data_IF_291242039734
#
_entry.id   IF_291242039734
#
_cell.length_a   1.000
_cell.length_b   1.000
_cell.length_c   1.000
_cell.angle_alpha   90.00
_cell.angle_beta   90.00
_cell.angle_gamma   90.00
#
_symmetry.space_group_name_H-M   'P 1'
#
loop_
_entity.id
_entity.type
_entity.pdbx_description
1 polymer ?
#
# COMPACT_ATOMS: atom_id res chain seq x y z
N UNK A 1 -4.97 6.00 11.38
CA UNK A 1 -6.47 5.86 12.32
C UNK A 1 -7.50 6.90 12.21
N UNK A 2 -7.50 8.09 11.86
CA UNK A 2 -8.13 9.14 10.92
C UNK A 2 -8.93 8.73 9.62
N UNK A 3 -8.19 7.92 8.67
CA UNK A 3 -8.61 7.06 7.60
C UNK A 3 -10.03 6.27 7.86
N UNK A 4 -9.73 5.69 8.90
CA UNK A 4 -10.78 4.28 9.01
C UNK A 4 -12.35 4.88 9.20
N UNK A 5 -12.23 6.08 9.32
CA UNK A 5 -13.95 6.47 9.83
C UNK A 5 -14.38 6.86 8.47
N UNK A 6 -13.63 7.66 7.55
CA UNK A 6 -14.41 7.96 6.29
C UNK A 6 -14.40 6.45 5.40
N UNK A 7 -13.68 5.77 4.96
CA UNK A 7 -13.35 4.71 4.65
C UNK A 7 -14.25 3.68 4.89
N UNK A 8 -14.45 3.32 5.99
CA UNK A 8 -15.83 2.77 7.01
C UNK A 8 -16.76 3.35 6.25
N UNK A 9 -17.41 4.60 6.62
CA UNK A 9 -18.24 5.41 6.37
C UNK A 9 -18.67 5.49 4.40
N UNK A 10 -17.73 5.45 3.67
CA UNK A 10 -17.87 5.35 1.98
C UNK A 10 -18.27 3.87 1.56
N UNK A 11 -17.86 2.37 2.22
CA UNK A 11 -17.84 1.49 1.82
C UNK A 11 -18.50 0.52 2.79
N UNK A 12 -18.87 1.03 3.37
CA UNK A 12 -19.69 -0.32 4.71
C UNK A 12 -21.51 0.73 5.11
N UNK A 13 -22.19 0.23 5.22
CA UNK A 13 -23.46 0.71 5.09
C UNK A 13 -23.77 1.41 6.11
N UNK A 14 -24.54 2.20 6.34
CA UNK A 14 -24.53 3.47 7.46
C UNK A 14 -24.79 3.02 8.48
N UNK A 15 -25.43 1.82 8.76
CA UNK A 15 -26.64 1.22 10.04
C UNK A 15 -25.94 0.33 11.16
N UNK A 16 -23.89 -0.02 10.76
CA UNK A 16 -23.30 -0.53 11.90
C UNK A 16 -22.88 0.45 12.99
N UNK A 17 -23.42 0.21 14.17
CA UNK A 17 -23.04 0.79 15.55
C UNK A 17 -21.52 0.98 15.56
N UNK A 18 -21.43 2.55 15.43
CA UNK A 18 -20.07 3.16 15.40
C UNK A 18 -18.52 2.70 16.06
N UNK A 19 -18.82 1.59 16.96
CA UNK A 19 -17.40 0.31 17.33
C UNK A 19 -17.67 -0.46 15.93
N UNK A 20 -18.58 -0.90 15.24
CA UNK A 20 -18.39 -1.66 14.38
C UNK A 20 -17.87 -1.07 13.03
N UNK A 21 -17.99 -0.10 12.75
CA UNK A 21 -17.23 0.81 11.59
C UNK A 21 -15.78 0.71 12.01
N UNK A 22 -15.87 1.00 13.11
CA UNK A 22 -14.11 0.95 13.72
C UNK A 22 -13.41 -0.12 13.97
N UNK A 23 -14.25 -1.08 14.22
CA UNK A 23 -13.32 -2.20 13.49
C UNK A 23 -13.09 -2.85 12.27
N UNK A 24 -14.21 -2.71 11.20
CA UNK A 24 -14.02 -2.66 10.00
C UNK A 24 -12.94 -2.04 9.81
N UNK A 25 -12.90 -0.59 10.02
CA UNK A 25 -11.61 0.17 9.35
C UNK A 25 -10.25 -0.40 9.74
N UNK A 26 -10.23 -0.66 10.95
CA UNK A 26 -9.26 -1.55 11.61
C UNK A 26 -8.69 -2.78 11.35
N UNK A 27 -10.01 -4.04 10.73
CA UNK A 27 -9.62 -5.16 10.17
C UNK A 27 -8.79 -5.17 8.92
N UNK A 28 -9.55 -3.76 8.02
CA UNK A 28 -8.80 -3.45 6.47
C UNK A 28 -7.28 -3.24 6.89
N UNK A 29 -6.78 -2.54 7.49
CA UNK A 29 -5.27 -2.14 7.92
C UNK A 29 -4.60 -3.57 7.81
N UNK A 30 -5.16 -4.38 9.16
CA UNK A 30 -4.54 -5.86 9.82
C UNK A 30 -4.52 -6.50 8.16
N UNK A 31 -5.54 -6.48 7.80
CA UNK A 31 -5.38 -7.27 6.40
C UNK A 31 -3.69 -6.93 5.33
N UNK A 32 -4.16 -5.39 5.42
CA UNK A 32 -3.14 -4.75 4.35
C UNK A 32 -1.44 -5.25 5.08
N UNK A 33 -1.78 -5.01 6.27
CA UNK A 33 -0.24 -5.59 6.57
C UNK A 33 -0.16 -6.74 7.21
N UNK A 34 -0.88 -7.79 6.84
CA UNK A 34 -0.38 -9.24 6.65
C UNK A 34 -0.05 -9.56 5.25
N UNK A 35 -0.82 -8.96 4.40
CA UNK A 35 -0.39 -9.20 2.79
C UNK A 35 0.72 -8.61 2.70
N UNK A 36 1.71 -8.01 3.13
CA UNK A 36 2.97 -8.10 2.92
C UNK A 36 4.07 -8.32 2.77
N UNK A 37 4.15 -9.95 3.74
CA UNK A 37 5.24 -10.54 4.05
C UNK A 37 4.91 -12.07 3.43
N UNK A 38 3.67 -11.81 2.62
CA UNK A 38 3.30 -12.71 1.66
C UNK A 38 3.27 -12.37 1.10
N UNK A 39 3.53 -11.26 0.12
CA UNK A 39 4.04 -10.58 -1.32
C UNK A 39 5.23 -10.93 -0.89
N UNK A 40 5.98 -10.47 -0.07
CA UNK A 40 7.48 -10.70 0.41
C UNK A 40 7.98 -11.78 -0.12
N UNK A 41 7.57 -13.16 0.10
CA UNK A 41 8.16 -14.14 0.35
C UNK A 41 7.89 -15.08 -1.18
N UNK A 42 6.47 -14.41 -1.79
CA UNK A 42 6.17 -15.20 -2.88
C UNK A 42 6.60 -14.50 -4.23
N UNK A 43 6.81 -13.21 -4.27
CA UNK A 43 6.99 -12.36 -5.40
C UNK A 43 8.49 -12.29 -5.28
N UNK A 44 9.06 -12.03 -3.55
CA UNK A 44 10.75 -12.19 -3.47
C UNK A 44 11.61 -13.33 -3.83
N UNK A 45 10.84 -14.62 -3.98
CA UNK A 45 11.50 -15.36 -4.67
C UNK A 45 11.67 -15.32 -6.43
N UNK A 46 10.60 -14.74 -6.82
CA UNK A 46 10.14 -14.40 -8.04
C UNK A 46 11.83 -13.52 -8.47
N UNK A 47 11.54 -12.41 -8.07
CA UNK A 47 12.74 -11.46 -8.13
C UNK A 47 14.49 -11.91 -7.92
N UNK A 48 14.88 -12.76 -7.29
CA UNK A 48 15.95 -13.31 -7.23
C UNK A 48 16.07 -14.81 -8.36
N UNK A 49 15.25 -15.24 -9.32
CA UNK A 49 15.06 -15.99 -10.39
C UNK A 49 15.46 -14.96 -11.63
N UNK A 50 14.03 -14.05 -11.66
CA UNK A 50 14.25 -13.30 -13.38
C UNK A 50 14.89 -11.56 -12.85
N UNK A 51 15.24 -11.62 -11.93
CA UNK A 51 16.25 -10.23 -11.91
C UNK A 51 15.80 -9.02 -11.22
N UNK A 52 16.25 -8.59 -10.49
CA UNK A 52 15.79 -7.37 -9.22
C UNK A 52 15.05 -6.47 -9.99
N UNK A 53 15.15 -5.77 -11.24
CA UNK A 53 14.84 -4.98 -12.22
C UNK A 53 13.75 -4.65 -12.31
N UNK A 54 12.95 -6.03 -12.61
CA UNK A 54 11.59 -5.85 -13.86
C UNK A 54 10.30 -6.54 -12.63
N UNK A 55 11.19 -6.81 -11.48
CA UNK A 55 10.47 -7.30 -10.15
C UNK A 55 9.86 -5.80 -8.97
N UNK A 56 10.73 -4.81 -9.63
CA UNK A 56 10.41 -3.45 -8.54
C UNK A 56 9.47 -2.70 -9.37
N UNK A 57 9.84 -3.28 -11.00
CA UNK A 57 8.66 -2.18 -12.19
C UNK A 57 7.08 -2.66 -12.15
N UNK A 58 7.21 -4.30 -12.02
CA UNK A 58 5.76 -5.12 -11.94
C UNK A 58 5.13 -4.44 -10.25
N UNK A 59 5.84 -4.57 -9.31
CA UNK A 59 5.41 -3.78 -7.80
C UNK A 59 5.22 -2.62 -8.07
N UNK A 60 5.56 -1.79 -8.38
CA UNK A 60 5.08 -0.03 -8.59
C UNK A 60 4.38 -0.23 -9.57
N UNK A 61 3.85 -0.77 -10.80
CA UNK A 61 2.44 -0.60 -11.51
C UNK A 61 1.46 -1.49 -10.70
N UNK A 62 1.67 -2.62 -10.39
CA UNK A 62 0.73 -3.40 -9.71
C UNK A 62 0.10 -2.10 -8.76
N UNK A 63 0.97 -1.82 -7.60
CA UNK A 63 -0.18 -0.81 -7.12
C UNK A 63 -0.05 0.39 -7.14
N UNK A 64 0.27 0.52 -8.25
CA UNK A 64 -0.37 2.06 -9.30
C UNK A 64 -1.67 1.32 -9.78
N UNK A 65 -1.71 1.18 -10.10
CA UNK A 65 -3.19 0.44 -10.64
C UNK A 65 -4.05 0.02 -9.72
N UNK A 66 -3.76 -0.66 -8.49
CA UNK A 66 -4.36 -0.96 -7.36
C UNK A 66 -4.93 0.29 -6.82
N UNK A 67 -4.22 1.10 -6.75
CA UNK A 67 -4.60 2.77 -6.11
C UNK A 67 -5.16 3.19 -6.93
N UNK A 68 -5.34 3.19 -8.26
CA UNK A 68 -6.15 3.67 -9.30
C UNK A 68 -7.69 3.11 -9.31
N UNK A 69 -7.32 1.47 -9.19
CA UNK A 69 -8.84 0.67 -9.08
C UNK A 69 -9.75 1.32 -7.86
N UNK A 70 -8.98 1.78 -6.69
CA UNK A 70 -9.54 2.01 -5.59
C UNK A 70 -10.27 3.52 -5.93
N UNK A 71 -9.49 4.24 -6.33
CA UNK A 71 -10.13 5.52 -6.27
C UNK A 71 -10.76 5.33 -7.46
N UNK A 72 -11.59 5.05 -8.36
CA UNK A 72 -12.38 4.72 -9.09
C UNK A 72 -13.55 3.76 -8.75
N UNK A 73 -13.79 3.29 -7.42
CA UNK A 73 -14.27 2.23 -6.79
C UNK A 73 -16.11 2.87 -6.60
N UNK A 74 -16.61 2.75 -7.50
CA UNK A 74 -17.94 3.05 -6.73
C UNK A 74 -18.44 3.26 -5.51
N UNK A 75 -19.08 3.74 -4.63
CA UNK A 75 -19.47 3.80 -3.46
C UNK A 75 -20.36 2.77 -2.59
N UNK A 76 -20.03 2.35 -1.77
CA UNK A 76 -21.43 1.33 -1.32
C UNK A 76 -22.97 1.23 -1.46
N UNK A 77 -23.54 2.91 -2.24
CA UNK A 77 -24.55 3.00 -2.25
C UNK A 77 -25.19 2.47 -4.11
N UNK A 78 -24.13 1.82 -4.70
CA UNK A 78 -23.92 1.74 -6.18
C UNK A 78 -24.22 0.49 -6.45
N UNK A 79 -22.92 -0.47 -5.53
CA UNK A 79 -22.45 -2.16 -5.33
C UNK A 79 -23.36 -2.53 -4.31
N UNK A 80 -23.23 -2.39 -3.21
CA UNK A 80 -23.46 -2.85 -2.13
C UNK A 80 -22.17 -4.13 -1.19
N UNK A 81 -22.55 -4.95 -1.31
CA UNK A 81 -21.46 -6.00 -0.81
C UNK A 81 -20.23 -6.02 -1.32
N UNK A 82 -20.78 -5.79 -2.48
CA UNK A 82 -19.34 -6.33 -3.66
C UNK A 82 -18.36 -4.91 -3.50
N UNK A 83 -18.74 -3.72 -3.36
CA UNK A 83 -17.86 -2.95 -2.94
C UNK A 83 -16.66 -3.19 -2.37
N UNK A 84 -17.13 -3.70 -0.57
CA UNK A 84 -16.16 -3.92 0.06
C UNK A 84 -15.46 -5.32 -0.08
N UNK A 85 -15.84 -6.21 -0.80
CA UNK A 85 -15.21 -7.17 -1.10
C UNK A 85 -14.21 -7.03 -1.94
N UNK A 86 -14.48 -6.46 -3.16
CA UNK A 86 -13.44 -5.54 -4.39
C UNK A 86 -12.30 -4.66 -3.71
N UNK A 87 -13.21 -3.90 -2.32
CA UNK A 87 -11.57 -3.34 -1.70
C UNK A 87 -11.06 -3.59 -1.23
N UNK A 88 -11.34 -4.75 -0.36
CA UNK A 88 -10.42 -5.96 0.30
C UNK A 88 -9.25 -6.93 -0.66
N UNK A 89 -10.14 -7.08 -1.73
CA UNK A 89 -9.43 -8.23 -2.79
C UNK A 89 -7.63 -6.89 -3.21
N UNK A 90 -8.36 -6.03 -3.94
CA UNK A 90 -7.56 -4.85 -4.09
C UNK A 90 -6.41 -4.32 -2.84
N UNK A 91 -6.58 -4.49 -1.86
CA UNK A 91 -5.82 -4.59 -0.83
C UNK A 91 -4.97 -5.19 -0.41
N UNK A 92 -5.30 -6.23 -0.66
CA UNK A 92 -4.51 -7.34 -0.11
C UNK A 92 -3.76 -7.50 -1.48
N UNK A 93 -3.96 -7.18 -2.84
CA UNK A 93 -2.73 -7.15 -3.59
C UNK A 93 -2.13 -6.17 -3.75
N UNK A 94 -2.75 -5.11 -3.23
CA UNK A 94 -1.58 -3.80 -3.24
C UNK A 94 -0.64 -3.84 -1.80
N UNK A 95 -1.09 -4.51 -1.16
CA UNK A 95 -0.10 -4.37 0.09
C UNK A 95 1.00 -5.86 0.53
N UNK A 96 0.57 -6.66 -0.85
CA UNK A 96 1.40 -7.40 -1.67
C UNK A 96 2.81 -7.20 -2.26
N UNK A 97 2.19 -5.80 -3.56
CA UNK A 97 3.42 -5.57 -3.62
C UNK A 97 3.89 -4.71 -3.28
N UNK A 98 3.58 -3.82 -2.57
CA UNK A 98 4.15 -2.70 -1.88
C UNK A 98 4.97 -3.41 -0.47
N UNK A 99 4.95 -4.45 -0.48
CA UNK A 99 5.89 -5.24 0.84
C UNK A 99 7.41 -5.22 0.12
N UNK A 100 7.34 -5.42 -1.19
CA UNK A 100 8.60 -5.61 -1.86
C UNK A 100 9.45 -4.55 -2.55
N UNK A 101 8.81 -3.71 -2.37
CA UNK A 101 8.80 -2.23 -3.04
C UNK A 101 10.38 -1.81 -2.17
N UNK A 102 9.91 -1.45 -0.90
CA UNK A 102 11.22 -1.31 -0.11
C UNK A 102 12.55 -1.65 -0.26
N UNK A 103 12.48 -2.98 0.12
CA UNK A 103 14.27 -4.14 -0.05
C UNK A 103 14.23 -4.06 -1.47
N UNK A 104 13.63 -3.72 -2.55
CA UNK A 104 14.05 -4.16 -3.63
C UNK A 104 15.08 -3.01 -4.41
N UNK A 105 13.69 -1.72 -3.87
CA UNK A 105 14.60 -0.27 -3.54
C UNK A 105 16.16 -0.21 -3.39
N UNK A 106 16.19 -0.49 -2.21
CA UNK A 106 17.55 -0.69 -1.21
C UNK A 106 18.54 -1.56 -2.04
N UNK A 107 18.45 -2.56 -2.35
CA UNK A 107 19.26 -3.51 -3.40
C UNK A 107 19.37 -3.17 -4.66
N UNK A 108 18.60 -2.46 -5.30
CA UNK A 108 18.72 -1.76 -6.49
C UNK A 108 20.32 -0.95 -6.21
N UNK A 109 19.40 -0.19 -5.55
CA UNK A 109 20.22 1.42 -5.26
C UNK A 109 21.80 0.65 -4.67
N UNK A 110 21.63 -0.05 -4.04
CA UNK A 110 22.79 -0.78 -3.41
C UNK A 110 23.80 -1.72 -4.75
N UNK A 111 23.25 -1.90 -5.79
CA UNK A 111 23.64 -2.56 -7.02
C UNK A 111 24.29 -1.16 -8.06
N UNK A 112 24.10 0.43 -7.81
CA UNK A 112 24.43 0.94 -8.51
C UNK A 112 25.47 1.80 -7.94
N UNK A 113 25.51 2.02 -6.84
CA UNK A 113 26.40 2.94 -6.10
C UNK A 113 27.51 1.85 -5.54
N UNK A 114 28.49 2.79 -5.57
CA UNK A 114 29.64 2.43 -5.19
C UNK A 114 29.85 2.46 -3.23
N UNK A 115 30.56 1.24 -2.99
CA UNK A 115 30.44 0.78 -1.26
C UNK A 115 30.57 1.73 -0.45
N UNK A 116 31.20 3.02 -0.68
CA UNK A 116 31.62 4.06 0.19
C UNK A 116 30.72 5.16 0.03
N UNK A 117 29.31 5.57 -0.87
CA UNK A 117 28.57 5.89 -0.45
C UNK A 117 26.84 5.32 -0.68
N UNK A 118 27.10 4.07 -0.31
CA UNK A 118 25.53 2.72 -0.39
C UNK A 118 24.98 3.81 1.16
N UNK A 119 25.63 3.41 2.28
CA UNK A 119 24.62 4.31 3.10
C UNK A 119 24.33 5.35 3.45
N UNK A 120 24.84 6.59 2.39
CA UNK A 120 23.99 7.78 1.82
C UNK A 120 23.00 7.61 1.07
N UNK A 121 23.37 6.74 0.11
CA UNK A 121 22.14 6.14 -1.04
C UNK A 121 21.06 6.02 -0.23
N UNK A 122 20.99 4.59 0.50
CA UNK A 122 20.26 4.11 0.80
C UNK A 122 19.33 5.20 2.00
N UNK A 123 20.07 6.09 3.14
CA UNK A 123 19.24 6.44 3.84
C UNK A 123 18.72 7.92 2.99
N UNK A 124 19.25 8.32 1.78
CA UNK A 124 18.75 9.33 1.09
C UNK A 124 17.10 8.80 0.44
N UNK A 125 17.22 7.52 -0.18
CA UNK A 125 15.81 6.94 -0.78
C UNK A 125 14.82 6.87 0.36
N UNK A 126 15.36 6.10 1.85
CA UNK A 126 14.40 6.32 2.67
C UNK A 126 13.81 7.16 3.32
N UNK A 127 15.06 8.07 3.06
CA UNK A 127 14.06 10.02 3.64
C UNK A 127 13.05 10.56 3.10
N UNK A 128 13.19 9.98 1.27
CA UNK A 128 12.58 10.46 0.20
C UNK A 128 10.70 9.31 0.74
N UNK A 129 10.65 8.62 1.20
CA UNK A 129 9.45 8.02 1.63
C UNK A 129 8.94 8.74 2.65
N UNK A 130 9.81 9.10 3.66
CA UNK A 130 9.58 9.19 4.82
C UNK A 130 8.70 11.51 4.63
N UNK A 131 9.71 11.86 3.62
CA UNK A 131 9.28 13.02 3.24
C UNK A 131 7.44 13.06 2.75
N UNK A 132 7.49 12.10 1.62
CA UNK A 132 6.45 11.44 1.21
C UNK A 132 5.34 11.50 2.07
N UNK A 133 5.20 10.26 2.85
CA UNK A 133 4.44 10.49 3.89
C UNK A 133 3.83 11.83 4.67
N UNK A 134 5.24 12.49 5.28
CA UNK A 134 4.96 13.92 6.08
C UNK A 134 3.81 14.82 4.71
N UNK A 135 4.12 14.89 3.51
CA UNK A 135 3.46 15.66 2.79
C UNK A 135 1.79 15.17 2.62
N UNK A 136 2.04 13.71 2.22
CA UNK A 136 0.52 13.61 2.37
C UNK A 136 -0.62 13.79 3.30
N UNK A 137 0.20 13.43 4.79
CA UNK A 137 -0.55 14.16 5.76
C UNK A 137 -0.65 15.34 6.21
N UNK A 138 -0.02 16.52 5.70
CA UNK A 138 -0.08 17.82 5.98
C UNK A 138 -1.23 17.74 4.31
N UNK A 139 -0.86 17.78 3.60
CA UNK A 139 -2.24 17.80 2.61
C UNK A 139 -3.32 17.32 3.51
N UNK A 140 -3.85 16.09 4.01
CA UNK A 140 -4.75 15.54 4.56
C UNK A 140 -5.29 16.57 5.71
N UNK A 141 -4.68 17.39 6.14
CA UNK A 141 -4.78 17.77 7.63
C UNK A 141 -5.42 19.41 6.58
N UNK A 142 -5.36 19.75 5.74
CA UNK A 142 -5.40 21.43 5.33
C UNK A 142 -6.60 20.82 4.07
N UNK A 143 -6.94 20.00 4.12
CA UNK A 143 -8.45 19.66 3.32
C UNK A 143 -9.53 19.28 3.48
N UNK A 144 -8.97 18.56 5.15
CA UNK A 144 -10.27 18.42 6.15
C UNK A 144 -10.35 19.27 7.28
#
# INVERSE_FOLDING_TARGET
>A
MYISDIVSAAIFPANADPRVAKLQGMGLFVIGYLARPIGGVLIGRYGDIKGRKPVLLLSIIVTACSLLAMAFLPTYAQWGAAAPALFILLRIIQGMAFGLYVPLSWVFVAEHVPRQYLSVACSYATASFFVGVLFSNAFFYVVI
#
